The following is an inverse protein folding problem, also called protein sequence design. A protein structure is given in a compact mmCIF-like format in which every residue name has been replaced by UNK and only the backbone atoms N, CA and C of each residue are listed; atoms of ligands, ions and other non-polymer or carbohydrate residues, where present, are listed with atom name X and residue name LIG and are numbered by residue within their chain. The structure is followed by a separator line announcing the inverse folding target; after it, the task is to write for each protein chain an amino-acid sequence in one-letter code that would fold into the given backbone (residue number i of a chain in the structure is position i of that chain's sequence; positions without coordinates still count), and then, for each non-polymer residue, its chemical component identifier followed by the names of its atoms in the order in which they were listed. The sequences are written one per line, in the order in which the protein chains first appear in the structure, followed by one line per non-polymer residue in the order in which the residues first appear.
data_IF_073843907988
#
_entry.id   IF_073843907988
#
_cell.length_a   1.000
_cell.length_b   1.000
_cell.length_c   1.000
_cell.angle_alpha   90.00
_cell.angle_beta   90.00
_cell.angle_gamma   90.00
#
_symmetry.space_group_name_H-M   'P 1'
#
loop_
_entity.id
_entity.type
_entity.pdbx_description
1 polymer ?
#
# COMPACT_ATOMS: atom_id res chain seq x y z
N UNK A 1 -26.31 6.45 -30.72
CA UNK A 1 -24.89 7.49 -31.16
C UNK A 1 -25.72 8.87 -30.90
N UNK A 2 -25.09 9.38 -30.03
CA UNK A 2 -24.83 11.17 -30.48
C UNK A 2 -24.28 11.22 -31.51
N UNK A 3 -25.22 11.85 -32.56
CA UNK A 3 -24.63 12.43 -33.99
C UNK A 3 -23.32 13.46 -33.72
N UNK A 4 -22.37 13.08 -34.02
CA UNK A 4 -21.25 14.44 -34.66
C UNK A 4 -22.10 15.36 -35.03
N UNK A 5 -22.55 16.73 -34.44
CA UNK A 5 -22.82 17.96 -34.62
C UNK A 5 -22.20 18.60 -35.93
N UNK A 6 -22.91 19.44 -36.71
CA UNK A 6 -22.65 19.94 -37.76
C UNK A 6 -21.65 21.15 -37.23
N UNK A 7 -21.08 21.47 -38.19
CA UNK A 7 -20.27 23.00 -37.67
C UNK A 7 -20.91 23.92 -38.50
N UNK A 8 -21.27 25.17 -37.64
CA UNK A 8 -21.99 26.38 -38.55
C UNK A 8 -21.80 27.58 -37.83
N UNK A 9 -22.40 28.47 -38.57
CA UNK A 9 -21.96 30.33 -37.44
C UNK A 9 -23.88 30.57 -36.76
N UNK A 10 -23.75 30.76 -35.79
CA UNK A 10 -25.52 31.36 -35.52
C UNK A 10 -25.07 32.61 -34.80
N UNK A 11 -26.25 33.81 -34.61
CA UNK A 11 -26.33 34.60 -33.68
C UNK A 11 -25.98 34.58 -32.62
N UNK A 12 -24.80 35.18 -32.18
CA UNK A 12 -24.79 35.16 -30.68
C UNK A 12 -26.13 35.34 -29.91
N UNK A 13 -27.21 36.43 -30.20
CA UNK A 13 -28.47 36.48 -29.50
C UNK A 13 -29.65 35.36 -29.59
N UNK A 14 -28.99 34.32 -30.18
CA UNK A 14 -30.11 33.19 -30.48
C UNK A 14 -29.35 32.07 -29.33
N UNK A 15 -28.27 32.01 -28.83
CA UNK A 15 -28.04 31.13 -28.00
C UNK A 15 -28.02 31.23 -26.65
N UNK A 16 -28.98 30.36 -26.16
CA UNK A 16 -30.02 30.41 -24.87
C UNK A 16 -28.95 29.63 -23.55
N UNK A 17 -28.23 30.36 -22.82
CA UNK A 17 -27.88 29.62 -21.71
C UNK A 17 -28.69 29.01 -20.90
N UNK A 18 -28.67 27.25 -20.63
CA UNK A 18 -29.64 27.20 -19.21
C UNK A 18 -29.06 27.17 -18.39
N UNK A 19 -29.59 27.55 -17.46
CA UNK A 19 -29.36 27.02 -15.44
C UNK A 19 -28.08 26.21 -15.53
N UNK A 20 -27.43 26.43 -14.96
CA UNK A 20 -26.31 25.31 -14.77
C UNK A 20 -25.41 25.48 -13.22
N UNK A 21 -25.04 24.18 -12.99
CA UNK A 21 -24.73 24.32 -11.44
C UNK A 21 -23.16 24.94 -11.27
N UNK A 22 -22.48 25.27 -12.47
CA UNK A 22 -20.90 26.09 -11.99
C UNK A 22 -21.21 27.69 -11.72
N UNK A 23 -21.21 27.65 -10.41
CA UNK A 23 -20.80 29.25 -9.71
C UNK A 23 -19.28 29.94 -10.12
N UNK A 24 -18.79 29.11 -10.56
CA UNK A 24 -16.92 30.30 -10.66
C UNK A 24 -16.82 30.09 -12.21
N UNK A 25 -16.76 31.31 -12.73
CA UNK A 25 -16.30 31.81 -14.12
C UNK A 25 -15.05 31.32 -14.19
N UNK A 26 -13.65 31.86 -12.76
CA UNK A 26 -12.56 31.94 -12.90
C UNK A 26 -12.01 33.18 -14.12
N UNK A 27 -10.85 33.62 -14.25
CA UNK A 27 -10.68 34.64 -14.81
C UNK A 27 -10.51 34.98 -15.98
N UNK A 28 -11.60 35.38 -16.59
CA UNK A 28 -12.20 35.89 -17.85
C UNK A 28 -11.36 36.79 -18.74
N UNK A 29 -10.57 37.57 -18.58
CA UNK A 29 -10.01 38.50 -19.04
C UNK A 29 -8.66 37.94 -19.41
N UNK A 30 -7.94 37.14 -18.83
CA UNK A 30 -6.58 36.27 -19.40
C UNK A 30 -7.52 35.26 -20.76
N UNK A 31 -8.73 34.55 -20.40
CA UNK A 31 -9.57 33.84 -21.95
C UNK A 31 -9.75 34.82 -23.00
N UNK A 32 -10.13 36.08 -22.53
CA UNK A 32 -10.32 37.28 -23.53
C UNK A 32 -9.33 37.78 -24.23
N UNK A 33 -7.97 37.98 -23.82
CA UNK A 33 -6.69 37.95 -24.07
C UNK A 33 -5.97 36.92 -25.18
N UNK A 34 -6.07 35.95 -25.13
CA UNK A 34 -6.09 34.90 -25.77
C UNK A 34 -6.95 34.52 -26.83
N UNK A 35 -8.42 34.81 -27.03
CA UNK A 35 -8.86 34.82 -27.75
C UNK A 35 -9.22 35.65 -28.61
N UNK A 36 -8.37 36.93 -28.39
CA UNK A 36 -8.51 38.23 -29.50
C UNK A 36 -7.06 37.79 -30.01
N UNK A 37 -6.06 37.08 -29.37
CA UNK A 37 -4.71 36.92 -30.00
C UNK A 37 -5.13 35.86 -31.27
N UNK A 38 -5.69 34.40 -30.88
CA UNK A 38 -5.51 33.42 -31.21
C UNK A 38 -6.53 32.82 -31.82
N UNK A 39 -7.59 33.46 -31.87
CA UNK A 39 -8.88 33.58 -32.50
C UNK A 39 -10.19 32.60 -31.60
N UNK A 40 -11.27 32.33 -31.60
CA UNK A 40 -11.64 30.98 -31.57
C UNK A 40 -11.21 29.55 -32.25
N UNK A 41 -10.24 28.92 -31.66
CA UNK A 41 -10.07 27.07 -32.04
C UNK A 41 -10.60 26.45 -32.04
N UNK A 42 -11.87 26.28 -30.76
CA UNK A 42 -12.70 25.48 -30.84
C UNK A 42 -14.53 25.86 -30.55
N UNK A 43 -14.68 25.75 -31.64
CA UNK A 43 -16.39 26.10 -31.69
C UNK A 43 -17.10 25.69 -30.67
N UNK A 44 -18.03 26.22 -30.28
CA UNK A 44 -19.20 26.14 -28.90
C UNK A 44 -20.04 25.30 -28.96
N UNK A 45 -20.70 24.49 -28.15
CA UNK A 45 -21.51 23.12 -28.48
C UNK A 45 -22.54 23.57 -28.39
N UNK A 46 -24.09 23.48 -29.35
CA UNK A 46 -24.90 24.10 -28.94
C UNK A 46 -25.67 23.05 -29.22
N UNK A 47 -27.49 22.70 -28.79
CA UNK A 47 -28.52 21.75 -29.43
C UNK A 47 -29.72 23.07 -30.33
N UNK A 48 -29.89 22.65 -30.86
CA UNK A 48 -30.65 22.99 -32.02
C UNK A 48 -32.71 22.77 -31.70
N UNK A 49 -32.96 24.11 -30.74
CA UNK A 49 -34.46 24.40 -30.22
C UNK A 49 -35.53 24.02 -31.01
N UNK A 50 -35.32 23.96 -32.54
CA UNK A 50 -36.28 23.90 -33.73
C UNK A 50 -36.97 25.21 -33.39
N UNK A 51 -36.97 26.01 -32.92
CA UNK A 51 -37.57 27.17 -32.71
C UNK A 51 -36.46 28.59 -33.13
N UNK A 52 -35.78 28.68 -33.98
CA UNK A 52 -35.06 29.77 -34.51
C UNK A 52 -33.48 29.68 -32.98
N UNK A 53 -34.10 29.51 -31.95
CA UNK A 53 -32.84 28.90 -30.91
C UNK A 53 -32.36 28.20 -30.68
N UNK A 54 -30.89 28.15 -29.90
CA UNK A 54 -30.04 27.26 -29.44
C UNK A 54 -29.55 27.39 -28.34
N UNK A 55 -29.87 26.43 -27.79
CA UNK A 55 -29.31 25.89 -26.28
C UNK A 55 -28.00 25.69 -26.11
N UNK A 56 -27.31 26.44 -25.37
CA UNK A 56 -25.37 26.45 -25.18
C UNK A 56 -25.21 24.85 -24.16
N UNK A 57 -24.69 23.85 -24.74
CA UNK A 57 -23.94 22.31 -24.34
C UNK A 57 -22.52 22.32 -23.68
N UNK A 58 -22.01 23.40 -24.20
CA UNK A 58 -20.49 23.19 -23.46
C UNK A 58 -20.19 24.38 -24.32
N UNK A 59 -18.85 25.29 -23.36
CA UNK A 59 -18.17 26.01 -23.69
C UNK A 59 -18.65 27.81 -23.19
N UNK A 60 -19.09 27.51 -22.06
CA UNK A 60 -20.17 28.85 -21.33
C UNK A 60 -18.74 30.02 -21.23
N UNK A 61 -17.72 30.06 -20.59
CA UNK A 61 -16.69 30.65 -20.44
C UNK A 61 -15.96 31.43 -21.93
N UNK A 62 -15.96 31.26 -23.27
CA UNK A 62 -15.88 31.50 -24.36
C UNK A 62 -17.13 32.53 -24.75
N UNK A 63 -18.23 31.72 -24.38
CA UNK A 63 -19.61 32.16 -24.97
C UNK A 63 -19.78 33.71 -24.37
N UNK A 64 -19.49 33.86 -23.03
CA UNK A 64 -19.43 35.06 -22.59
C UNK A 64 -18.53 35.90 -22.74
N UNK A 65 -16.91 35.47 -22.94
CA UNK A 65 -16.57 36.61 -23.18
C UNK A 65 -16.44 37.30 -25.32
N UNK A 66 -17.20 36.12 -25.95
CA UNK A 66 -17.66 36.67 -27.37
C UNK A 66 -18.57 37.41 -27.24
N UNK A 67 -19.68 37.74 -26.56
CA UNK A 67 -21.45 38.01 -25.96
C UNK A 67 -20.41 39.64 -25.42
N UNK A 68 -19.71 39.79 -24.49
CA UNK A 68 -19.34 40.33 -23.80
C UNK A 68 -18.01 41.83 -25.21
N UNK A 69 -17.25 41.09 -26.28
CA UNK A 69 -16.96 42.06 -27.00
C UNK A 69 -17.98 41.94 -27.86
N UNK A 70 -19.59 41.44 -28.00
CA UNK A 70 -20.29 41.73 -29.19
C UNK A 70 -20.33 41.21 -30.60
N UNK A 71 -19.62 40.28 -30.16
CA UNK A 71 -19.35 39.35 -31.57
C UNK A 71 -20.74 38.71 -32.18
N UNK A 72 -21.17 39.28 -33.37
CA UNK A 72 -22.85 39.02 -34.33
C UNK A 72 -22.98 37.51 -34.77
N UNK A 73 -21.61 36.75 -34.83
CA UNK A 73 -22.04 35.16 -35.16
C UNK A 73 -20.96 34.91 -34.58
N UNK A 74 -20.85 33.73 -34.13
CA UNK A 74 -20.60 32.96 -33.43
C UNK A 74 -20.27 31.14 -34.07
N UNK A 75 -19.34 30.92 -34.36
CA UNK A 75 -18.82 29.73 -34.59
C UNK A 75 -19.13 28.82 -33.65
N UNK A 76 -20.22 27.86 -34.10
CA UNK A 76 -20.96 26.44 -33.19
C UNK A 76 -21.10 25.36 -33.85
N UNK A 77 -20.97 23.50 -32.83
CA UNK A 77 -21.10 22.75 -33.47
C UNK A 77 -22.58 22.13 -32.91
N UNK A 78 -23.67 22.51 -34.31
CA UNK A 78 -25.36 22.05 -33.63
C UNK A 78 -25.31 20.90 -33.78
N UNK A 79 -25.78 20.23 -32.48
CA UNK A 79 -26.88 19.23 -32.49
C UNK A 79 -28.25 19.10 -32.85
N UNK A 80 -28.68 18.27 -33.91
CA UNK A 80 -29.85 18.84 -34.19
C UNK A 80 -30.97 17.89 -33.71
N UNK A 81 -30.47 16.93 -33.29
CA UNK A 81 -31.67 15.82 -32.32
C UNK A 81 -32.06 16.30 -31.17
N UNK A 82 -33.16 16.35 -30.69
CA UNK A 82 -32.91 16.43 -28.92
C UNK A 82 -32.48 15.51 -28.56
N UNK A 83 -31.47 15.84 -27.69
CA UNK A 83 -30.27 14.79 -26.58
C UNK A 83 -31.40 14.85 -24.85
N UNK A 84 -31.19 13.82 -24.87
CA UNK A 84 -31.46 13.48 -23.43
C UNK A 84 -30.59 14.68 -22.19
N UNK A 85 -31.27 15.22 -21.60
CA UNK A 85 -30.36 15.71 -20.28
C UNK A 85 -29.17 15.10 -19.87
N UNK A 86 -29.01 13.59 -20.01
CA UNK A 86 -28.20 12.86 -19.41
C UNK A 86 -26.90 13.22 -20.66
N UNK A 87 -27.31 13.19 -21.77
CA UNK A 87 -26.36 13.50 -23.17
C UNK A 87 -25.77 14.75 -23.29
N UNK A 88 -26.63 15.60 -22.93
CA UNK A 88 -26.13 17.10 -22.51
C UNK A 88 -25.23 17.28 -21.52
N UNK A 89 -25.28 16.29 -20.54
CA UNK A 89 -23.75 16.68 -19.32
C UNK A 89 -22.83 15.66 -19.59
N UNK A 90 -23.03 14.58 -20.59
CA UNK A 90 -22.10 14.14 -21.19
C UNK A 90 -20.91 14.94 -22.07
N UNK A 91 -21.84 15.39 -22.94
CA UNK A 91 -21.30 16.63 -24.25
C UNK A 91 -20.58 17.67 -23.26
N UNK A 92 -20.94 18.00 -22.32
CA UNK A 92 -19.80 19.22 -21.54
C UNK A 92 -18.57 18.65 -20.65
N UNK A 93 -19.00 17.20 -19.98
CA UNK A 93 -18.02 16.67 -19.35
C UNK A 93 -16.83 16.16 -20.13
N UNK A 94 -17.21 15.62 -21.56
CA UNK A 94 -16.49 15.18 -22.31
C UNK A 94 -15.62 16.43 -23.02
N UNK A 95 -16.33 17.26 -22.85
CA UNK A 95 -15.16 18.61 -23.48
C UNK A 95 -14.12 19.25 -22.22
N UNK A 96 -14.58 19.29 -21.32
CA UNK A 96 -14.18 19.28 -19.66
C UNK A 96 -12.61 18.39 -19.73
N UNK A 97 -12.74 17.27 -20.30
CA UNK A 97 -11.65 16.49 -19.98
C UNK A 97 -10.30 16.75 -20.48
N UNK A 98 -10.80 17.57 -22.40
CA UNK A 98 -9.11 18.18 -22.56
C UNK A 98 -8.89 19.54 -21.60
N UNK A 99 -9.31 19.44 -20.57
CA UNK A 99 -8.47 21.04 -20.13
C UNK A 99 -7.29 20.42 -19.34
N UNK A 100 -6.12 21.81 -20.22
CA UNK A 100 -4.55 21.91 -19.74
C UNK A 100 -4.61 21.66 -18.30
N UNK A 101 -4.87 22.27 -17.81
CA UNK A 101 -5.00 21.89 -16.00
C UNK A 101 -5.56 21.30 -15.18
N UNK A 102 -5.97 20.33 -15.50
CA UNK A 102 -6.52 19.01 -14.84
C UNK A 102 -5.36 18.18 -14.58
N UNK A 103 -5.85 17.97 -13.15
CA UNK A 103 -5.08 16.68 -12.21
C UNK A 103 -5.47 15.57 -12.75
N UNK A 104 -4.01 14.53 -12.66
CA UNK A 104 -5.20 13.12 -13.12
C UNK A 104 -5.99 12.60 -12.45
N UNK A 105 -6.22 13.11 -11.39
CA UNK A 105 -7.48 12.64 -10.44
C UNK A 105 -8.99 13.28 -10.68
N UNK A 106 -8.54 13.94 -11.30
CA UNK A 106 -10.02 15.08 -11.89
C UNK A 106 -10.28 14.39 -13.49
N UNK A 107 -8.90 13.74 -14.21
CA UNK A 107 -9.04 12.99 -15.46
C UNK A 107 -9.99 11.64 -14.96
N UNK A 108 -9.42 10.59 -13.91
CA UNK A 108 -10.10 9.76 -13.68
C UNK A 108 -11.55 9.90 -13.57
N UNK A 109 -11.80 10.59 -12.57
CA UNK A 109 -13.20 10.74 -11.61
C UNK A 109 -13.74 10.89 -13.44
N UNK A 110 -13.75 11.81 -13.94
CA UNK A 110 -14.15 12.83 -15.13
C UNK A 110 -14.35 11.45 -15.93
N UNK A 111 -13.60 10.49 -16.17
CA UNK A 111 -13.74 9.53 -17.24
C UNK A 111 -14.39 8.76 -16.66
N UNK A 112 -14.24 8.33 -15.53
CA UNK A 112 -15.14 7.30 -14.89
C UNK A 112 -17.02 7.56 -14.76
N UNK A 113 -17.06 8.80 -14.52
CA UNK A 113 -18.37 9.70 -15.04
C UNK A 113 -18.97 9.22 -16.21
N UNK A 114 -18.64 9.68 -16.88
CA UNK A 114 -18.86 9.49 -18.51
C UNK A 114 -18.94 8.41 -18.58
N UNK A 115 -18.12 7.44 -18.57
CA UNK A 115 -18.14 5.69 -18.59
C UNK A 115 -19.58 5.25 -18.03
N UNK A 116 -19.40 5.61 -16.79
CA UNK A 116 -21.19 5.09 -15.79
C UNK A 116 -22.18 5.50 -16.65
N UNK A 117 -22.38 7.24 -16.91
CA UNK A 117 -23.34 7.64 -17.74
C UNK A 117 -23.77 7.36 -19.12
N UNK A 118 -22.78 6.91 -19.58
CA UNK A 118 -23.13 6.13 -21.07
C UNK A 118 -23.38 4.70 -20.36
N UNK A 119 -23.12 4.11 -19.70
CA UNK A 119 -23.19 2.70 -19.16
C UNK A 119 -24.86 2.91 -18.60
N UNK A 120 -25.19 3.79 -18.30
CA UNK A 120 -26.60 4.12 -17.46
C UNK A 120 -27.98 4.62 -19.22
N UNK A 121 -27.13 5.12 -20.03
CA UNK A 121 -28.07 5.34 -21.12
C UNK A 121 -28.01 4.69 -22.35
N UNK A 122 -27.40 3.05 -22.45
CA UNK A 122 -27.09 2.39 -23.42
C UNK A 122 -27.11 0.64 -22.84
N UNK A 123 -27.02 0.81 -21.72
CA UNK A 123 -26.68 -0.48 -21.28
C UNK A 123 -24.96 -0.88 -20.53
N UNK A 124 -25.01 -1.25 -19.74
CA UNK A 124 -23.14 -2.10 -19.53
C UNK A 124 -23.49 -2.95 -20.69
N UNK A 125 -21.82 -3.41 -21.24
CA UNK A 125 -21.58 -3.65 -22.16
C UNK A 125 -21.15 -5.50 -21.33
N UNK A 126 -21.90 -6.63 -21.60
CA UNK A 126 -21.77 -7.79 -21.09
C UNK A 126 -20.38 -8.52 -21.79
N UNK A 127 -19.31 -9.66 -21.01
CA UNK A 127 -18.71 -10.07 -21.59
C UNK A 127 -18.72 -10.92 -23.04
N UNK A 128 -17.88 -10.83 -24.32
CA UNK A 128 -18.24 -11.51 -25.23
C UNK A 128 -18.11 -10.78 -26.21
N UNK A 129 -17.94 -11.30 -26.98
CA UNK A 129 -18.25 -10.93 -28.70
C UNK A 129 -19.27 -10.60 -29.22
N UNK A 130 -19.60 -9.21 -30.09
CA UNK A 130 -21.07 -9.18 -30.38
C UNK A 130 -22.57 -9.05 -29.58
N UNK A 131 -21.75 -8.81 -28.00
CA UNK A 131 -22.78 -8.40 -27.08
C UNK A 131 -22.93 -6.41 -27.05
N UNK A 132 -24.26 -6.08 -27.19
CA UNK A 132 -24.82 -4.92 -27.12
C UNK A 132 -24.52 -3.86 -26.13
N UNK A 133 -24.54 -2.61 -25.86
CA UNK A 133 -24.16 -1.97 -24.55
C UNK A 133 -22.73 -0.90 -24.80
N UNK A 134 -22.41 -0.46 -23.88
CA UNK A 134 -21.23 -0.03 -23.72
C UNK A 134 -20.04 -0.08 -23.32
N UNK A 135 -18.92 -0.43 -23.41
CA UNK A 135 -18.10 -0.87 -23.06
C UNK A 135 -16.75 0.05 -22.62
N UNK A 136 -15.67 -0.19 -21.85
CA UNK A 136 -14.54 0.84 -21.82
C UNK A 136 -13.86 0.98 -23.69
N UNK A 137 -14.03 0.53 -24.61
CA UNK A 137 -13.37 0.53 -25.64
C UNK A 137 -14.23 1.58 -26.57
N UNK A 138 -15.65 1.66 -26.18
CA UNK A 138 -16.37 2.57 -26.75
C UNK A 138 -16.26 4.14 -26.28
N UNK A 139 -16.27 3.86 -24.83
CA UNK A 139 -15.59 5.31 -23.61
C UNK A 139 -14.00 5.19 -24.52
N UNK A 140 -13.10 4.64 -24.36
CA UNK A 140 -11.98 5.21 -25.10
C UNK A 140 -11.49 5.66 -26.38
N UNK A 141 -12.95 5.27 -27.25
CA UNK A 141 -12.45 5.75 -28.88
C UNK A 141 -13.17 7.17 -28.80
N UNK A 142 -14.26 7.70 -27.47
CA UNK A 142 -14.98 8.60 -27.11
C UNK A 142 -14.06 9.87 -26.49
N UNK A 143 -13.70 9.27 -26.01
CA UNK A 143 -12.51 10.68 -25.30
C UNK A 143 -11.03 10.11 -25.52
N UNK A 144 -10.76 9.56 -26.73
CA UNK A 144 -9.20 10.01 -27.32
C UNK A 144 -7.92 9.39 -26.35
N UNK A 145 -8.95 8.24 -25.13
CA UNK A 145 -8.01 7.27 -24.65
C UNK A 145 -7.02 6.48 -25.58
N UNK A 146 -5.62 6.18 -25.85
CA UNK A 146 -4.90 5.57 -25.86
C UNK A 146 -4.94 3.92 -26.05
N UNK A 147 -6.08 3.87 -25.28
CA UNK A 147 -6.43 2.26 -25.16
C UNK A 147 -7.72 1.61 -24.18
N UNK A 148 -8.52 1.02 -24.14
CA UNK A 148 -9.66 0.48 -23.29
C UNK A 148 -9.11 0.02 -21.94
N UNK A 149 -7.27 -0.30 -21.74
CA UNK A 149 -6.95 -0.69 -20.36
C UNK A 149 -6.94 0.72 -19.95
N UNK A 150 -6.95 1.74 -20.70
CA UNK A 150 -6.45 3.02 -20.12
C UNK A 150 -7.87 3.33 -19.18
N UNK A 151 -8.72 3.00 -20.09
CA UNK A 151 -10.11 3.62 -19.47
C UNK A 151 -10.25 2.99 -17.85
N UNK A 152 -10.19 1.51 -18.07
CA UNK A 152 -10.23 0.28 -16.62
C UNK A 152 -9.38 0.82 -15.75
N UNK A 153 -8.33 1.08 -16.29
CA UNK A 153 -7.84 1.65 -14.73
C UNK A 153 -8.04 3.37 -14.35
N UNK A 154 -8.62 4.13 -14.85
CA UNK A 154 -8.87 5.44 -14.41
C UNK A 154 -10.26 5.30 -13.75
N UNK A 155 -11.32 4.18 -14.04
CA UNK A 155 -12.33 3.89 -13.74
C UNK A 155 -11.65 3.01 -12.50
N UNK A 156 -11.47 2.19 -12.23
CA UNK A 156 -10.55 1.39 -10.90
C UNK A 156 -10.13 2.67 -9.88
N UNK A 157 -9.39 3.28 -10.64
CA UNK A 157 -8.49 4.52 -9.35
C UNK A 157 -9.46 5.21 -8.96
N UNK A 158 -10.31 6.09 -9.73
CA UNK A 158 -11.64 6.96 -9.40
C UNK A 158 -12.82 5.97 -8.18
N UNK A 159 -12.62 4.70 -9.03
CA UNK A 159 -13.84 4.13 -7.69
C UNK A 159 -13.13 3.63 -6.27
N UNK A 160 -12.06 3.40 -6.02
CA UNK A 160 -11.35 3.01 -5.24
C UNK A 160 -10.96 4.63 -4.08
N UNK A 161 -10.47 5.58 -4.93
CA UNK A 161 -10.48 6.56 -4.18
C UNK A 161 -12.09 7.62 -3.93
N UNK A 162 -13.16 7.40 -4.44
CA UNK A 162 -14.28 7.75 -3.89
C UNK A 162 -14.53 6.64 -2.66
N UNK A 163 -13.97 5.49 -2.43
CA UNK A 163 -14.63 4.33 -1.20
C UNK A 163 -13.25 4.64 -0.28
N UNK A 164 -11.89 4.92 -0.55
CA UNK A 164 -11.17 4.62 0.63
C UNK A 164 -9.89 6.04 0.25
N UNK A 165 -10.43 7.63 0.09
CA UNK A 165 -9.65 8.56 -0.47
C UNK A 165 -8.22 8.75 0.49
N UNK A 166 -8.21 8.45 1.86
CA UNK A 166 -6.89 8.17 3.05
C UNK A 166 -5.92 7.60 2.39
N UNK A 167 -5.98 6.08 1.73
CA UNK A 167 -5.27 5.46 1.15
C UNK A 167 -4.06 5.73 -0.01
N UNK A 168 -4.68 7.52 -1.03
CA UNK A 168 -4.39 8.11 -2.13
C UNK A 168 -3.70 9.20 -1.32
N UNK A 169 -3.84 9.58 -0.40
CA UNK A 169 -3.21 10.52 0.57
C UNK A 169 -1.52 11.25 -0.25
N UNK A 170 -1.37 11.80 -1.16
CA UNK A 170 0.41 11.99 -1.57
C UNK A 170 0.45 11.78 -2.76
N UNK A 171 -0.49 10.50 -3.51
CA UNK A 171 -0.08 10.29 -4.92
C UNK A 171 -0.49 11.82 -5.78
N UNK A 172 0.65 11.97 -6.73
CA UNK A 172 0.81 12.78 -7.26
C UNK A 172 0.42 12.61 -8.78
N UNK A 173 0.69 11.09 -9.37
CA UNK A 173 0.45 10.41 -10.58
C UNK A 173 -0.57 9.70 -10.47
N UNK A 174 -0.93 9.06 -11.94
CA UNK A 174 -1.76 7.96 -12.32
C UNK A 174 -1.01 6.69 -11.75
N UNK A 175 0.54 6.72 -11.95
CA UNK A 175 1.17 5.33 -11.68
C UNK A 175 1.41 5.63 -10.40
N UNK A 176 1.58 6.20 -9.23
CA UNK A 176 1.55 6.41 -7.90
C UNK A 176 0.25 5.08 -7.48
N UNK A 177 -0.65 6.15 -7.99
CA UNK A 177 -2.63 5.55 -7.40
C UNK A 177 -2.42 4.02 -8.11
N UNK A 178 -2.10 3.66 -8.85
CA UNK A 178 -2.05 2.33 -9.65
C UNK A 178 -1.28 1.11 -8.55
N UNK A 179 -0.28 1.93 -7.87
CA UNK A 179 0.78 1.17 -7.22
C UNK A 179 -0.11 0.95 -5.81
N UNK A 180 -0.22 1.77 -5.74
CA UNK A 180 -1.58 1.79 -4.03
C UNK A 180 -2.53 0.51 -4.46
N UNK A 181 -3.06 1.13 -5.49
CA UNK A 181 -4.24 0.45 -6.07
C UNK A 181 -3.96 -1.39 -5.89
N UNK A 182 -2.94 -1.54 -6.95
CA UNK A 182 -2.49 -3.39 -7.07
C UNK A 182 -2.08 -3.49 -5.20
N UNK A 183 -0.93 -2.82 -4.61
CA UNK A 183 -1.08 -3.07 -3.06
C UNK A 183 -2.36 -3.57 -2.67
N UNK A 184 -3.46 -2.85 -2.75
CA UNK A 184 -4.95 -3.43 -1.91
C UNK A 184 -5.45 -4.33 -2.85
N UNK A 185 -4.88 -4.79 -3.74
CA UNK A 185 -5.74 -5.70 -4.45
C UNK A 185 -5.25 -7.43 -4.02
N UNK A 186 -4.02 -7.14 -3.49
CA UNK A 186 -3.09 -7.69 -3.80
C UNK A 186 -2.79 -8.21 -1.44
N UNK A 187 -3.54 -7.14 -0.98
CA UNK A 187 -3.20 -7.52 0.15
C UNK A 187 -5.02 -8.01 0.45
N UNK A 188 -6.06 -7.97 -0.17
CA UNK A 188 -7.28 -8.25 0.03
C UNK A 188 -7.51 -10.32 -0.56
N UNK A 189 -6.68 -9.76 -2.11
CA UNK A 189 -6.14 -11.41 -2.39
C UNK A 189 -5.55 -12.64 -1.41
N UNK A 190 -4.61 -12.19 -0.48
CA UNK A 190 -4.41 -12.78 0.72
C UNK A 190 -4.87 -12.72 1.60
N UNK A 191 -5.60 -12.30 2.25
CA UNK A 191 -6.65 -12.43 2.76
C UNK A 191 -7.50 -13.64 2.80
N UNK A 192 -8.38 -13.49 1.48
CA UNK A 192 -9.21 -14.29 1.00
C UNK A 192 -8.52 -15.65 0.73
N UNK A 193 -7.39 -15.75 0.35
CA UNK A 193 -6.71 -17.40 0.32
C UNK A 193 -6.24 -18.01 2.06
N UNK A 194 -5.81 -16.84 3.23
CA UNK A 194 -5.54 -17.27 4.06
C UNK A 194 -6.89 -17.51 5.22
N UNK A 195 -8.05 -16.66 4.40
CA UNK A 195 -9.57 -17.24 5.25
C UNK A 195 -9.97 -18.57 4.91
N UNK A 196 -9.33 -18.73 3.77
CA UNK A 196 -10.27 -20.15 3.16
C UNK A 196 -9.00 -21.46 3.56
N UNK A 197 -7.90 -21.24 3.77
CA UNK A 197 -6.46 -21.79 4.32
C UNK A 197 -6.94 -22.51 6.17
N UNK A 198 -7.84 -21.05 6.55
CA UNK A 198 -8.21 -21.78 8.24
C UNK A 198 -9.32 -22.10 7.98
N UNK A 199 -10.22 -21.99 7.13
CA UNK A 199 -11.66 -22.81 7.18
C UNK A 199 -11.63 -24.31 7.02
N UNK A 200 -10.67 -24.71 6.13
CA UNK A 200 -9.93 -26.13 5.42
C UNK A 200 -9.95 -26.55 6.90
N UNK A 201 -10.19 -27.70 7.85
CA UNK A 201 -9.76 -27.72 8.86
C UNK A 201 -8.99 -29.23 8.14
N UNK A 202 -7.92 -29.60 7.21
CA UNK A 202 -6.98 -30.28 7.10
C UNK A 202 -5.79 -29.93 8.20
N UNK A 203 -5.71 -32.02 8.70
CA UNK A 203 -4.48 -32.13 9.64
C UNK A 203 -2.89 -31.60 8.90
N UNK A 204 -2.80 -31.17 7.96
CA UNK A 204 -2.06 -30.55 7.44
C UNK A 204 -0.73 -29.94 8.16
N UNK A 205 0.67 -29.76 7.85
CA UNK A 205 1.78 -28.93 7.78
C UNK A 205 1.12 -27.93 8.32
N UNK A 206 0.50 -26.80 7.24
CA UNK A 206 -0.17 -25.58 7.54
C UNK A 206 -0.86 -25.13 8.41
N UNK A 207 -1.37 -26.18 8.67
CA UNK A 207 -2.96 -25.75 10.09
C UNK A 207 -2.26 -25.97 11.38
N UNK A 208 -0.79 -26.89 11.32
CA UNK A 208 0.19 -27.00 12.91
C UNK A 208 0.94 -25.79 12.39
N UNK A 209 1.05 -24.72 11.57
CA UNK A 209 2.13 -24.12 11.72
C UNK A 209 0.96 -22.74 11.92
N UNK A 210 -0.43 -22.74 11.44
CA UNK A 210 -0.98 -21.45 11.92
C UNK A 210 -1.20 -21.37 13.10
N UNK A 211 -1.43 -22.65 14.44
CA UNK A 211 -1.55 -22.41 15.39
C UNK A 211 -0.35 -22.09 16.49
N UNK A 212 0.48 -22.07 16.17
CA UNK A 212 2.13 -21.37 16.23
C UNK A 212 2.28 -19.64 15.97
N UNK A 213 1.55 -19.44 15.38
CA UNK A 213 1.43 -17.94 14.76
C UNK A 213 0.22 -17.35 15.66
N UNK A 214 0.35 -16.75 16.86
CA UNK A 214 -0.87 -16.31 17.47
C UNK A 214 -0.85 -14.63 17.34
N UNK A 215 -2.19 -14.51 17.13
CA UNK A 215 -2.98 -12.90 16.98
C UNK A 215 -3.19 -11.93 18.56
N UNK A 216 -2.13 -12.12 18.74
CA UNK A 216 -2.21 -11.21 20.08
C UNK A 216 -1.36 -10.38 20.84
N UNK A 217 -1.28 -9.33 21.75
CA UNK A 217 -0.17 -9.14 22.41
C UNK A 217 0.58 -9.86 23.21
N UNK A 218 2.09 -9.55 22.92
CA UNK A 218 2.61 -10.65 23.84
C UNK A 218 3.02 -10.71 25.34
N UNK A 219 2.34 -9.57 26.32
CA UNK A 219 2.47 -9.45 27.75
C UNK A 219 0.83 -10.46 27.62
N UNK A 220 -0.18 -10.22 26.89
CA UNK A 220 -1.40 -10.67 27.36
C UNK A 220 -0.88 -12.40 27.16
N UNK A 221 -0.47 -12.77 25.68
CA UNK A 221 -0.74 -14.18 25.47
C UNK A 221 0.61 -14.74 25.87
N UNK A 222 1.54 -14.11 27.14
CA UNK A 222 2.79 -14.92 27.47
C UNK A 222 2.12 -15.67 28.91
N UNK A 223 1.28 -14.73 29.41
CA UNK A 223 0.47 -14.94 30.32
C UNK A 223 -0.01 -16.84 30.27
N UNK A 224 -0.05 -17.37 29.56
CA UNK A 224 -0.58 -18.61 29.26
C UNK A 224 0.60 -19.80 28.87
N UNK A 225 1.68 -18.91 28.89
CA UNK A 225 2.98 -19.54 28.93
C UNK A 225 3.44 -20.19 30.24
N UNK A 226 3.68 -21.68 30.41
CA UNK A 226 3.97 -22.23 31.83
C UNK A 226 5.58 -21.89 32.25
N UNK A 227 5.75 -21.44 33.42
CA UNK A 227 7.13 -21.45 33.81
C UNK A 227 8.37 -21.94 33.20
N UNK A 228 9.22 -21.70 32.77
CA UNK A 228 10.27 -22.64 32.78
C UNK A 228 10.44 -24.15 31.42
N UNK A 229 9.60 -23.76 30.44
CA UNK A 229 9.64 -24.58 29.48
C UNK A 229 10.16 -24.65 28.34
N UNK A 230 10.59 -22.81 27.85
CA UNK A 230 11.25 -22.59 26.55
C UNK A 230 12.27 -22.41 26.58
N UNK A 231 13.25 -23.53 25.24
CA UNK A 231 14.04 -23.71 25.51
C UNK A 231 15.38 -22.42 24.72
N UNK A 232 14.62 -21.57 23.58
CA UNK A 232 15.59 -20.82 22.93
C UNK A 232 14.35 -19.18 22.72
N UNK A 233 14.51 -18.43 23.56
CA UNK A 233 13.72 -16.84 23.17
C UNK A 233 14.45 -15.97 22.02
N UNK A 234 13.72 -16.25 20.45
CA UNK A 234 14.09 -14.51 19.61
C UNK A 234 13.48 -13.27 20.14
N UNK A 235 14.62 -12.83 20.39
CA UNK A 235 13.37 -11.11 20.09
C UNK A 235 14.07 -10.07 18.73
N UNK A 236 13.09 -9.70 18.70
CA UNK A 236 13.31 -8.46 17.64
C UNK A 236 12.33 -7.53 17.91
N UNK A 237 12.74 -6.75 19.19
CA UNK A 237 11.18 -6.04 19.91
C UNK A 237 11.25 -4.54 18.44
N UNK A 238 9.94 -3.78 18.82
CA UNK A 238 10.20 -2.51 18.51
C UNK A 238 11.57 -1.63 19.06
N UNK A 239 12.16 -1.17 17.91
CA UNK A 239 13.46 -0.10 18.42
C UNK A 239 13.07 1.23 19.01
N UNK A 240 11.86 1.74 19.13
CA UNK A 240 11.82 3.28 19.61
C UNK A 240 12.59 4.27 18.98
N UNK A 241 12.75 3.98 17.55
CA UNK A 241 13.48 5.30 16.63
C UNK A 241 11.90 5.49 16.21
N UNK A 242 12.62 6.78 16.23
CA UNK A 242 11.32 8.12 15.36
C UNK A 242 11.55 7.92 13.91
N UNK A 243 10.96 6.69 13.18
CA UNK A 243 11.44 6.84 11.73
C UNK A 243 10.50 7.38 11.39
N UNK A 244 9.15 7.85 11.86
CA UNK A 244 8.77 9.33 10.91
C UNK A 244 9.35 10.56 10.71
N UNK A 245 10.50 11.23 11.53
CA UNK A 245 11.91 11.48 11.14
C UNK A 245 12.21 11.72 10.48
N UNK A 246 12.48 10.29 9.77
CA UNK A 246 13.82 9.47 8.68
C UNK A 246 12.71 9.37 7.67
N UNK A 247 12.12 9.25 7.64
CA UNK A 247 11.14 9.07 5.93
C UNK A 247 10.54 10.04 6.07
N UNK A 248 9.73 11.44 6.68
CA UNK A 248 9.06 12.55 5.71
C UNK A 248 9.97 12.73 4.58
N UNK A 249 11.17 12.58 4.48
CA UNK A 249 11.54 12.82 3.49
C UNK A 249 11.80 11.90 2.06
N UNK A 250 10.93 11.15 2.16
CA UNK A 250 10.65 9.66 1.21
C UNK A 250 9.81 9.21 0.83
N UNK A 251 8.35 10.28 0.07
CA UNK A 251 7.39 10.02 0.02
C UNK A 251 7.22 8.61 -0.27
N UNK A 252 7.41 7.36 1.30
CA UNK A 252 6.54 6.69 0.97
C UNK A 252 5.51 6.50 1.82
N UNK A 253 4.64 5.89 1.04
CA UNK A 253 3.11 5.90 1.72
C UNK A 253 2.73 5.45 3.54
N UNK A 254 1.85 6.36 3.80
CA UNK A 254 1.36 6.73 5.10
C UNK A 254 1.06 5.12 5.35
N UNK A 255 0.32 4.16 4.87
CA UNK A 255 -0.06 2.80 4.98
C UNK A 255 1.12 1.71 5.55
N UNK A 256 2.47 1.80 5.01
CA UNK A 256 3.17 0.96 6.07
C UNK A 256 3.56 1.72 7.62
N UNK A 257 3.40 2.73 7.77
CA UNK A 257 3.59 3.10 9.07
C UNK A 257 2.52 3.21 10.33
N UNK A 258 1.13 3.08 9.90
CA UNK A 258 0.03 2.90 10.56
C UNK A 258 0.41 1.53 11.71
N UNK A 259 0.58 0.86 11.11
CA UNK A 259 1.13 -0.47 11.91
C UNK A 259 2.17 -0.82 12.33
N UNK A 260 2.79 0.01 12.76
CA UNK A 260 3.78 0.01 13.78
C UNK A 260 4.60 0.46 14.77
N UNK A 261 3.22 -0.39 15.89
CA UNK A 261 3.32 0.52 16.89
C UNK A 261 4.86 0.77 17.59
N UNK A 262 5.60 1.63 17.71
CA UNK A 262 6.59 2.49 18.28
C UNK A 262 6.39 2.61 19.58
N UNK A 263 7.28 2.30 20.32
CA UNK A 263 7.85 2.72 21.98
C UNK A 263 8.11 4.07 21.87
N UNK A 264 7.02 4.98 22.94
CA UNK A 264 8.45 6.04 23.35
C UNK A 264 9.44 6.03 23.77
N UNK A 265 10.14 6.79 23.28
CA UNK A 265 11.92 6.90 23.76
C UNK A 265 11.91 6.43 25.23
N UNK A 266 11.40 7.63 25.78
CA UNK A 266 11.25 7.57 27.31
C UNK A 266 10.65 5.99 27.80
N UNK A 267 9.90 5.73 27.19
CA UNK A 267 8.82 4.07 27.70
C UNK A 267 9.72 3.11 27.56
N UNK A 268 11.22 3.16 26.72
CA UNK A 268 11.92 2.05 25.97
C UNK A 268 12.63 1.13 26.83
N UNK A 269 13.15 1.55 28.24
CA UNK A 269 13.93 0.98 29.33
C UNK A 269 12.33 -0.16 29.76
N UNK A 270 11.76 0.66 30.21
CA UNK A 270 10.47 0.01 31.40
C UNK A 270 10.47 -1.01 30.24
N UNK A 271 9.66 -1.08 29.13
CA UNK A 271 9.04 -1.79 28.21
C UNK A 271 10.34 -2.90 28.30
N UNK A 272 11.56 -2.77 27.53
CA UNK A 272 12.73 -3.59 27.99
C UNK A 272 12.74 -4.57 29.13
N UNK A 273 12.36 -3.79 30.15
CA UNK A 273 12.52 -5.14 31.80
C UNK A 273 11.43 -5.17 31.79
N UNK A 274 10.23 -5.09 31.13
CA UNK A 274 9.07 -6.02 31.49
C UNK A 274 9.23 -7.37 30.32
N UNK A 275 9.14 -6.88 29.18
CA UNK A 275 9.59 -7.45 28.26
C UNK A 275 10.21 -9.00 28.83
N UNK A 276 11.97 -8.90 29.05
CA UNK A 276 12.77 -9.84 29.36
C UNK A 276 12.81 -10.45 30.81
N UNK A 277 12.01 -9.87 31.66
CA UNK A 277 11.17 -10.19 32.68
C UNK A 277 10.90 -11.82 32.97
N UNK A 278 9.15 -11.71 31.99
CA UNK A 278 8.36 -12.86 30.58
C UNK A 278 9.14 -13.61 30.13
N UNK A 279 10.34 -13.01 29.66
CA UNK A 279 11.49 -14.23 28.86
C UNK A 279 12.04 -14.59 29.93
N UNK A 280 12.40 -14.19 30.64
CA UNK A 280 13.40 -15.07 31.97
C UNK A 280 12.31 -15.84 32.88
N UNK A 281 11.32 -15.73 32.87
CA UNK A 281 10.15 -17.03 33.59
C UNK A 281 9.79 -17.80 32.73
N UNK A 282 9.57 -18.05 31.55
CA UNK A 282 8.62 -19.23 30.44
C UNK A 282 10.30 -19.82 30.12
N UNK A 283 11.65 -18.99 30.43
CA UNK A 283 12.67 -19.84 30.13
C UNK A 283 12.81 -21.17 31.15
N UNK A 284 13.17 -22.18 30.27
CA UNK A 284 13.95 -23.23 30.89
C UNK A 284 15.16 -23.18 31.74
N UNK A 285 15.71 -23.70 32.71
CA UNK A 285 16.88 -24.04 33.25
C UNK A 285 17.99 -24.61 31.93
N UNK A 286 19.23 -23.19 31.97
CA UNK A 286 20.05 -24.18 31.04
C UNK A 286 19.60 -23.56 29.88
N UNK A 287 18.96 -22.91 29.08
CA UNK A 287 18.32 -21.93 27.82
C UNK A 287 19.01 -20.86 27.46
N UNK A 288 19.00 -20.32 25.93
CA UNK A 288 19.08 -18.86 25.49
C UNK A 288 18.34 -17.95 25.14
N UNK A 289 18.94 -16.85 25.23
CA UNK A 289 17.65 -15.22 24.53
C UNK A 289 18.97 -14.90 23.07
N UNK A 290 17.90 -14.97 22.48
CA UNK A 290 18.64 -13.90 21.33
C UNK A 290 17.56 -12.66 21.08
N UNK A 291 18.43 -11.35 20.95
CA UNK A 291 17.51 -10.27 21.16
C UNK A 291 18.51 -8.98 20.42
N UNK A 292 17.99 -9.27 19.13
CA UNK A 292 17.92 -7.64 18.13
C UNK A 292 18.07 -6.62 18.90
N UNK A 293 18.47 -5.52 18.24
CA UNK A 293 18.61 -4.52 18.56
C UNK A 293 19.41 -3.29 18.13
N UNK A 294 18.78 -2.04 17.67
CA UNK A 294 19.41 -1.05 17.34
C UNK A 294 20.88 -0.41 18.05
N UNK A 295 22.04 -0.52 17.27
CA UNK A 295 23.06 -0.11 18.53
C UNK A 295 22.77 1.07 19.26
N UNK A 296 22.43 2.23 18.30
CA UNK A 296 22.28 3.56 18.71
C UNK A 296 21.01 3.79 18.98
N UNK A 297 20.50 4.45 19.61
CA UNK A 297 21.35 4.40 20.78
C UNK A 297 21.36 3.21 22.40
N UNK A 298 20.44 2.05 22.00
CA UNK A 298 20.28 1.07 22.83
C UNK A 298 21.22 0.42 23.35
N UNK A 299 22.22 0.22 22.79
CA UNK A 299 23.37 -1.00 23.01
C UNK A 299 23.53 -1.08 24.72
N UNK A 300 23.83 0.13 25.47
CA UNK A 300 23.98 0.05 27.03
C UNK A 300 22.58 -0.13 27.79
N UNK A 301 21.46 0.27 27.36
CA UNK A 301 20.20 0.00 27.81
C UNK A 301 19.47 -1.02 27.74
N UNK A 302 20.12 -1.54 26.70
CA UNK A 302 19.18 -3.47 26.29
C UNK A 302 20.47 -3.97 27.21
N UNK A 303 21.72 -4.04 26.94
CA UNK A 303 22.71 -4.48 28.05
C UNK A 303 22.26 -4.95 29.13
N UNK A 304 22.13 -3.85 30.32
CA UNK A 304 21.65 -3.18 31.32
C UNK A 304 20.22 -4.05 32.02
N UNK A 305 19.44 -4.05 31.01
CA UNK A 305 17.83 -4.56 30.67
C UNK A 305 18.09 -5.94 31.32
N UNK A 306 18.68 -6.96 30.27
CA UNK A 306 19.08 -8.33 30.45
C UNK A 306 19.59 -8.56 31.34
N UNK A 307 20.42 -7.96 31.59
CA UNK A 307 21.16 -8.61 33.13
C UNK A 307 20.18 -8.23 34.53
N UNK A 308 19.73 -7.41 33.94
CA UNK A 308 18.35 -6.81 35.15
C UNK A 308 17.92 -7.81 35.59
N UNK A 309 17.24 -8.38 34.53
CA UNK A 309 16.17 -9.71 34.72
C UNK A 309 16.74 -10.83 34.69
N UNK A 310 18.17 -10.95 35.02
CA UNK A 310 18.77 -12.21 35.61
C UNK A 310 19.34 -13.09 34.48
N UNK A 311 19.51 -12.62 33.16
CA UNK A 311 20.20 -13.12 32.28
C UNK A 311 21.75 -12.89 32.56
N UNK A 312 22.70 -13.96 32.61
CA UNK A 312 24.24 -13.89 32.03
C UNK A 312 24.54 -13.31 30.49
N UNK A 313 24.85 -12.27 30.20
CA UNK A 313 25.70 -11.80 28.75
C UNK A 313 26.78 -10.95 28.85
N UNK A 314 27.37 -10.78 27.70
CA UNK A 314 28.47 -10.02 27.38
C UNK A 314 28.20 -8.79 26.46
N UNK A 315 29.50 -7.88 26.12
CA UNK A 315 29.20 -6.96 25.29
C UNK A 315 29.43 -7.39 24.00
N UNK A 316 29.83 -8.26 23.73
CA UNK A 316 30.45 -9.40 22.55
C UNK A 316 29.21 -9.87 22.05
N UNK A 317 28.83 -9.01 20.66
CA UNK A 317 27.30 -9.57 20.38
C UNK A 317 27.66 -10.38 19.50
N UNK A 318 26.38 -10.93 18.95
CA UNK A 318 26.38 -11.74 17.42
C UNK A 318 26.21 -10.93 16.55
N UNK A 319 26.80 -11.02 15.45
CA UNK A 319 26.69 -10.13 14.00
C UNK A 319 25.65 -10.66 13.18
N UNK A 320 24.83 -10.21 12.07
CA UNK A 320 23.89 -10.78 10.89
C UNK A 320 24.93 -9.61 9.39
N UNK A 321 25.80 -10.43 8.96
CA UNK A 321 26.61 -9.85 7.94
C UNK A 321 25.86 -9.57 6.68
N UNK A 322 25.09 -8.77 6.01
CA UNK A 322 24.48 -9.16 5.14
C UNK A 322 25.18 -9.13 3.70
N UNK A 323 26.52 -9.36 3.31
CA UNK A 323 27.50 -9.20 2.62
C UNK A 323 27.36 -7.73 1.72
N UNK A 324 26.60 -7.28 1.20
CA UNK A 324 26.00 -5.72 0.57
C UNK A 324 25.62 -4.88 1.78
N UNK A 325 26.76 -3.34 1.08
CA UNK A 325 25.98 -2.42 1.80
C UNK A 325 24.35 -2.15 1.66
N UNK A 326 23.78 -1.97 2.90
CA UNK A 326 22.74 -0.88 2.79
C UNK A 326 22.22 0.22 2.01
N UNK A 327 21.35 0.77 2.02
CA UNK A 327 21.05 1.88 1.31
C UNK A 327 21.49 3.10 2.07
N UNK A 328 22.35 3.87 1.77
CA UNK A 328 23.39 5.22 2.44
C UNK A 328 22.86 6.22 1.85
N UNK A 329 21.87 7.04 2.36
CA UNK A 329 20.96 8.70 2.53
C UNK A 329 22.39 9.51 2.20
N UNK A 330 23.47 9.69 3.20
CA UNK A 330 24.82 10.04 3.63
C UNK A 330 25.62 9.64 2.97
N UNK A 331 26.43 9.22 2.12
CA UNK A 331 27.27 8.32 1.65
C UNK A 331 28.56 9.01 1.80
N UNK A 332 28.44 10.77 1.91
CA UNK A 332 29.91 11.18 1.84
C UNK A 332 30.20 11.34 3.04
N UNK A 333 29.33 11.32 4.10
CA UNK A 333 29.50 11.47 5.65
C UNK A 333 29.70 10.12 6.66
N UNK A 334 28.69 9.71 5.94
CA UNK A 334 28.33 8.32 6.93
C UNK A 334 28.91 7.24 6.18
N UNK A 335 29.55 5.58 6.69
CA UNK A 335 29.09 4.55 6.17
C UNK A 335 27.82 4.16 6.35
N UNK A 336 27.83 2.95 5.09
CA UNK A 336 26.20 2.59 4.35
C UNK A 336 26.80 1.02 5.89
N UNK A 337 25.35 1.09 6.51
CA UNK A 337 24.99 -0.20 7.15
C UNK A 337 25.01 -1.40 6.67
N UNK A 338 25.52 -2.47 6.56
CA UNK A 338 26.12 -3.45 5.86
C UNK A 338 25.83 -5.36 7.27
N UNK A 339 25.55 -4.76 8.13
CA UNK A 339 25.06 -6.02 9.58
C UNK A 339 24.25 -5.33 10.19
N UNK A 340 23.50 -6.28 10.68
CA UNK A 340 23.04 -6.10 12.51
C UNK A 340 23.32 -6.68 13.23
N UNK A 341 22.92 -6.42 14.73
CA UNK A 341 23.74 -6.85 15.72
C UNK A 341 22.77 -7.29 16.75
N UNK A 342 23.08 -8.24 17.70
CA UNK A 342 22.03 -9.26 18.76
C UNK A 342 22.39 -9.39 19.25
N UNK A 343 22.19 -9.16 20.80
CA UNK A 343 23.16 -10.05 22.02
C UNK A 343 22.24 -11.70 22.16
N UNK A 344 23.67 -12.32 22.78
CA UNK A 344 23.11 -13.34 22.82
C UNK A 344 23.19 -13.29 24.50
N UNK A 345 22.57 -13.85 25.13
CA UNK A 345 22.38 -14.08 26.94
C UNK A 345 21.67 -15.50 27.24
N UNK A 346 21.97 -15.85 28.50
CA UNK A 346 21.54 -17.61 28.90
C UNK A 346 21.10 -17.16 30.20
N UNK A 347 20.20 -18.27 30.08
CA UNK A 347 19.50 -18.75 32.01
C UNK A 347 20.44 -20.13 32.30
N UNK A 348 21.11 -19.85 33.31
CA UNK A 348 22.20 -21.05 33.61
C UNK A 348 23.07 -21.31 32.98
N UNK A 349 23.35 -22.55 32.52
CA UNK A 349 24.71 -22.80 31.68
C UNK A 349 24.27 -23.78 30.98
N UNK A 350 23.33 -23.05 29.55
CA UNK A 350 22.96 -24.46 28.19
C UNK A 350 24.55 -24.09 27.42
N UNK A 351 24.49 -25.27 26.64
CA UNK A 351 25.32 -25.65 25.75
C UNK A 351 25.27 -25.04 24.07
N UNK A 352 25.81 -24.99 23.60
CA UNK A 352 25.58 -24.56 21.92
C UNK A 352 25.32 -25.80 21.09
N UNK A 353 24.60 -25.90 20.20
CA UNK A 353 24.41 -27.15 19.59
C UNK A 353 25.86 -27.04 18.48
N UNK A 354 25.72 -26.14 17.87
CA UNK A 354 27.18 -26.07 16.83
C UNK A 354 28.47 -25.14 17.84
N UNK A 355 29.25 -26.38 18.51
CA UNK A 355 30.38 -25.53 19.33
C UNK A 355 31.54 -25.04 18.46
N UNK A 356 31.52 -23.71 18.92
CA UNK A 356 32.85 -23.67 18.22
C UNK A 356 32.37 -22.85 16.99
N UNK A 357 30.95 -22.40 17.09
CA UNK A 357 30.75 -21.07 15.88
C UNK A 357 30.99 -20.17 15.92
N UNK A 358 31.08 -19.51 15.28
CA UNK A 358 31.84 -17.91 15.67
C UNK A 358 30.25 -17.10 15.25
N UNK A 359 30.88 -15.74 15.68
CA UNK A 359 29.54 -15.05 16.31
C UNK A 359 29.34 -13.89 15.08
N UNK A 360 29.84 -14.52 14.04
CA UNK A 360 29.21 -13.36 12.85
C UNK A 360 28.40 -14.62 11.81
N UNK A 361 27.36 -14.34 11.34
CA UNK A 361 26.28 -14.93 10.37
C UNK A 361 26.33 -14.28 9.21
N UNK A 362 26.73 -14.98 8.14
CA UNK A 362 26.31 -14.31 6.79
C UNK A 362 25.53 -14.73 6.02
N UNK A 363 24.67 -13.97 5.61
CA UNK A 363 23.30 -14.41 5.04
C UNK A 363 22.69 -13.42 4.04
N UNK A 364 22.69 -13.38 3.04
CA UNK A 364 21.82 -11.98 1.98
C UNK A 364 20.87 -11.98 2.61
N UNK A 365 20.01 -10.29 2.33
CA UNK A 365 18.58 -10.07 3.08
C UNK A 365 17.83 -10.36 1.86
N UNK A 366 16.66 -10.58 2.28
CA UNK A 366 15.56 -10.80 1.85
C UNK A 366 14.91 -9.83 0.58
N UNK A 367 14.93 -9.71 -0.63
CA UNK A 367 14.76 -8.68 -1.73
C UNK A 367 13.55 -7.88 -1.18
N UNK A 368 13.92 -6.60 -1.43
CA UNK A 368 12.51 -5.55 -0.88
C UNK A 368 11.29 -6.66 -1.89
N UNK A 369 11.14 -6.64 -2.62
CA UNK A 369 10.28 -7.28 -3.65
C UNK A 369 9.36 -8.40 -3.12
N UNK A 370 10.32 -9.26 -2.25
CA UNK A 370 9.67 -10.41 -1.41
C UNK A 370 9.70 -9.98 -0.27
N UNK A 371 9.70 -9.29 0.55
CA UNK A 371 9.42 -8.85 1.85
C UNK A 371 8.10 -8.71 1.91
N UNK A 372 7.73 -9.34 3.23
CA UNK A 372 6.12 -9.28 3.59
C UNK A 372 6.05 -8.26 5.00
N UNK A 373 7.48 -7.97 5.64
CA UNK A 373 7.94 -7.38 6.78
C UNK A 373 8.84 -6.68 6.13
N UNK A 374 8.59 -5.45 6.87
CA UNK A 374 9.72 -4.19 6.72
C UNK A 374 10.90 -4.87 7.17
N UNK A 375 11.36 -5.14 7.92
CA UNK A 375 12.60 -6.11 9.02
C UNK A 375 13.05 -7.71 8.54
N UNK A 376 11.97 -7.88 7.66
CA UNK A 376 11.88 -9.19 7.14
C UNK A 376 13.47 -10.04 7.59
N UNK A 377 13.74 -10.92 8.74
CA UNK A 377 15.31 -11.70 7.79
C UNK A 377 15.42 -13.19 6.64
N UNK A 378 15.68 -13.68 6.68
CA UNK A 378 16.01 -14.99 5.49
C UNK A 378 15.49 -16.04 6.59
N UNK A 379 14.99 -16.90 6.34
CA UNK A 379 14.30 -18.21 6.79
C UNK A 379 15.92 -19.23 7.44
N UNK A 380 16.85 -18.69 6.01
CA UNK A 380 18.40 -19.64 6.33
C UNK A 380 19.28 -19.11 7.37
N UNK A 381 18.92 -17.68 7.68
CA UNK A 381 19.50 -16.49 8.63
C UNK A 381 18.74 -17.58 10.25
N UNK A 382 17.45 -17.34 10.48
CA UNK A 382 17.03 -18.13 11.53
C UNK A 382 17.31 -19.45 11.54
N UNK A 383 17.07 -20.07 10.51
CA UNK A 383 17.68 -21.58 10.89
C UNK A 383 18.98 -22.08 11.62
N UNK A 384 20.05 -21.18 10.52
CA UNK A 384 21.60 -21.15 11.54
C UNK A 384 21.36 -20.80 12.71
N UNK A 385 21.16 -19.18 13.49
CA UNK A 385 20.51 -19.21 14.56
C UNK A 385 20.12 -20.50 15.21
N UNK A 386 18.93 -20.61 15.29
CA UNK A 386 18.35 -21.41 15.49
C UNK A 386 18.94 -22.53 16.20
N UNK A 387 19.75 -23.57 15.15
CA UNK A 387 20.76 -24.71 15.09
C UNK A 387 21.92 -24.69 15.73
N UNK A 388 22.42 -23.10 16.17
CA UNK A 388 23.52 -23.15 16.85
C UNK A 388 22.96 -22.96 18.64
N UNK A 389 21.96 -22.47 18.63
CA UNK A 389 21.78 -22.14 19.60
C UNK A 389 20.87 -22.75 20.98
N UNK A 390 20.20 -24.16 19.87
CA UNK A 390 19.23 -25.16 20.03
C UNK A 390 18.99 -26.38 19.74
N UNK A 391 18.66 -27.49 20.16
CA UNK A 391 18.71 -28.92 19.52
C UNK A 391 17.19 -29.27 18.96
N UNK A 392 17.35 -30.37 18.03
CA UNK A 392 15.97 -30.56 17.76
C UNK A 392 15.31 -31.00 18.59
N UNK A 393 13.93 -30.69 18.65
CA UNK A 393 12.83 -31.02 19.18
C UNK A 393 12.37 -29.58 20.60
N UNK A 394 13.74 -28.62 20.50
CA UNK A 394 13.58 -27.56 21.15
C UNK A 394 12.31 -26.88 20.75
N UNK A 395 11.59 -25.93 22.17
CA UNK A 395 10.51 -25.17 22.21
C UNK A 395 11.41 -24.09 22.21
N UNK A 396 10.73 -23.24 21.01
CA UNK A 396 11.08 -21.51 21.07
C UNK A 396 10.07 -20.38 21.01
N UNK A 397 10.54 -19.44 21.44
CA UNK A 397 9.00 -18.58 21.77
C UNK A 397 9.83 -17.17 21.06
N UNK A 398 8.76 -16.33 20.51
CA UNK A 398 9.10 -15.47 19.41
C UNK A 398 7.98 -14.17 19.96
N UNK A 399 8.71 -13.52 20.79
CA UNK A 399 7.69 -12.76 21.20
C UNK A 399 7.04 -11.56 20.37
N UNK A 400 7.97 -11.15 19.37
CA UNK A 400 7.60 -10.17 18.01
C UNK A 400 7.67 -10.61 16.78
N UNK A 401 6.87 -11.45 15.98
CA UNK A 401 6.92 -12.81 14.93
C UNK A 401 6.83 -11.79 13.72
N UNK A 402 6.25 -11.17 13.22
CA UNK A 402 6.65 -10.47 12.00
C UNK A 402 5.92 -11.15 11.14
N UNK A 403 7.05 -11.35 9.92
CA UNK A 403 6.87 -12.42 9.09
C UNK A 403 6.64 -13.80 9.32
N UNK A 404 6.67 -14.70 10.42
CA UNK A 404 6.45 -15.91 10.43
C UNK A 404 7.88 -16.67 10.38
N UNK A 405 8.98 -16.08 9.69
CA UNK A 405 10.04 -16.93 9.08
C UNK A 405 10.93 -17.54 10.02
N UNK A 406 10.12 -17.30 11.23
CA UNK A 406 11.02 -17.87 12.44
C UNK A 406 10.04 -19.04 12.82
N UNK A 407 9.18 -19.46 12.71
CA UNK A 407 8.21 -20.23 12.85
C UNK A 407 8.44 -21.60 11.52
N UNK A 408 9.13 -21.63 10.21
CA UNK A 408 9.40 -21.82 8.81
C UNK A 408 10.80 -22.56 9.67
N UNK A 409 11.73 -21.80 9.70
CA UNK A 409 13.17 -22.30 10.46
C UNK A 409 13.18 -22.88 10.93
N UNK A 410 12.54 -22.74 12.44
CA UNK A 410 12.29 -24.01 13.63
C UNK A 410 11.33 -25.23 12.98
N UNK A 411 10.19 -25.21 12.11
CA UNK A 411 9.66 -26.19 11.84
C UNK A 411 10.92 -27.40 11.06
N UNK A 412 11.58 -26.63 10.15
CA UNK A 412 12.41 -27.08 9.11
C UNK A 412 13.89 -28.02 9.73
N UNK A 413 14.37 -27.55 10.99
CA UNK A 413 14.82 -27.65 12.25
C UNK A 413 14.38 -28.82 13.25
N UNK A 414 12.83 -29.87 12.80
CA UNK A 414 12.09 -30.60 14.12
C UNK A 414 11.92 -29.58 15.48
N UNK A 415 11.65 -28.55 15.21
CA UNK A 415 11.69 -27.68 16.70
C UNK A 415 10.23 -27.03 16.56
N UNK A 416 9.86 -26.55 17.77
CA UNK A 416 8.61 -26.08 17.84
C UNK A 416 8.72 -24.96 18.07
N UNK A 417 8.53 -23.63 17.38
CA UNK A 417 8.16 -21.97 17.48
C UNK A 417 7.16 -21.93 17.51
N UNK A 418 6.64 -20.85 18.68
CA UNK A 418 5.39 -20.27 19.00
C UNK A 418 5.62 -18.89 18.82
N UNK A 419 5.00 -18.08 18.31
CA UNK A 419 5.21 -16.37 18.52
C UNK A 419 4.09 -15.56 18.34
N UNK A 420 4.15 -14.48 18.68
CA UNK A 420 2.97 -13.31 19.12
C UNK A 420 3.24 -12.17 18.37
N UNK A 421 1.79 -11.96 17.19
CA UNK A 421 2.15 -10.95 16.16
C UNK A 421 0.61 -9.97 15.99
N UNK A 422 0.94 -8.96 16.24
CA UNK A 422 -0.77 -7.88 16.10
C UNK A 422 -1.49 -7.43 15.00
N UNK A 423 -0.73 -7.97 13.81
CA UNK A 423 -1.00 -7.71 12.59
C UNK A 423 -1.54 -9.33 11.86
N UNK A 424 -2.40 -8.88 11.54
CA UNK A 424 -3.59 -10.10 11.07
C UNK A 424 -3.11 -9.93 9.34
N UNK A 425 -2.66 -8.94 8.81
CA UNK A 425 -2.24 -8.94 7.33
C UNK A 425 -0.76 -9.88 7.46
N UNK A 426 0.38 -9.63 8.44
CA UNK A 426 1.27 -10.59 8.24
C UNK A 426 1.09 -11.97 8.62
N UNK A 427 -0.14 -12.18 9.44
CA UNK A 427 -0.77 -13.78 9.59
C UNK A 427 -1.16 -14.10 7.75
N UNK A 428 -1.70 -13.56 7.04
CA UNK A 428 -2.12 -14.21 6.26
C UNK A 428 -1.42 -14.29 5.54
N UNK A 429 0.02 -13.50 4.98
CA UNK A 429 0.45 -13.53 4.19
C UNK A 429 1.69 -14.84 4.60
N UNK A 430 1.98 -14.61 5.77
CA UNK A 430 2.79 -15.99 6.57
C UNK A 430 1.71 -17.42 5.63
N UNK A 431 0.63 -17.55 6.30
CA UNK A 431 -0.22 -18.32 5.43
C UNK A 431 -0.27 -18.87 3.85
N UNK A 432 -0.38 -18.07 3.08
CA UNK A 432 0.00 -18.31 2.13
C UNK A 432 1.23 -18.63 2.14
N UNK A 433 2.26 -18.08 2.27
CA UNK A 433 3.60 -18.40 2.14
C UNK A 433 4.14 -19.64 2.53
N UNK A 434 3.54 -20.82 3.59
CA UNK A 434 3.87 -21.83 4.20
C UNK A 434 2.87 -22.12 3.25
N UNK A 435 1.33 -21.98 2.69
CA UNK A 435 1.09 -22.70 1.93
C UNK A 435 1.37 -23.61 0.29
N UNK A 436 2.13 -21.98 -0.62
CA UNK A 436 3.10 -22.55 -1.15
C UNK A 436 4.34 -22.88 -1.27
N UNK A 437 4.63 -22.92 -0.27
CA UNK A 437 6.16 -23.94 0.03
C UNK A 437 5.70 -25.45 0.07
N UNK A 438 5.21 -25.48 0.66
CA UNK A 438 3.78 -27.08 -0.03
C UNK A 438 3.54 -27.92 -0.82
N UNK A 439 3.19 -26.77 -1.85
CA UNK A 439 3.17 -27.39 -3.17
C UNK A 439 4.24 -27.33 -4.11
N UNK A 440 5.56 -26.67 -3.68
CA UNK A 440 6.22 -27.23 -4.32
C UNK A 440 7.29 -28.07 -3.93
N UNK A 441 6.59 -29.14 -2.85
CA UNK A 441 7.34 -30.43 -2.61
C UNK A 441 6.52 -31.66 -3.16
#
# INVERSE_FOLDING_TARGET
MIETGKVGMVATESIIVLERIRQEMGDLDALESNMLESGLITPLAVMDNKDGTFSLLAGERRFRVLSRNNVENIPVRIYEQELSELEMIIIEEAENLYRKDMTFWEQDELTAKIHRMKQELLGAKPPGPGTEGWGTRDTAAMIGAKSPAEVTEAVKRADAREAFPELFDGCKTASDASKVLKKVDEALIKQMIAQKLEDQKSEGTVHQMSKCFILKDFFEGVKGVPDGIIHLVEIDPPYAIDVTRQKKKDGESRYILENYNEIPVDDYPIFLGKLFRECYRVMAQHSWLICWFAPEPWFEIVYKEICKAGFDTTRMVGTWSKGTPGQNMNPSTRLANSYEMFFYAWKGQPALNKAGHGNEFRFSPVPSQQKTHPTERPVELMKELYDTFAFAGSRILIPFLGSGNGIIAASQLGMTATGFELSKAYKDSFLVKVHLMNQSV
#
